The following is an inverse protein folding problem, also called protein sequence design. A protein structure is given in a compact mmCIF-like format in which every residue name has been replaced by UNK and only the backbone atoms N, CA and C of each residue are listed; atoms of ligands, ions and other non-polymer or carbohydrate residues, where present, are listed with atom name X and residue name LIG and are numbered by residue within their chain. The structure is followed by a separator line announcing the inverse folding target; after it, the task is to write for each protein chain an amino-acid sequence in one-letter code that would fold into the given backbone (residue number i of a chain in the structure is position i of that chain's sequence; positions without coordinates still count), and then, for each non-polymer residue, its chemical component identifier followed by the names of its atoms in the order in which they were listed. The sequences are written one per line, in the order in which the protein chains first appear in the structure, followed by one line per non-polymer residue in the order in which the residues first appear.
data_IF_770440078239
#
_entry.id   IF_770440078239
#
_cell.length_a   1.000
_cell.length_b   1.000
_cell.length_c   1.000
_cell.angle_alpha   90.00
_cell.angle_beta   90.00
_cell.angle_gamma   90.00
#
_symmetry.space_group_name_H-M   'P 1'
#
loop_
_entity.id
_entity.type
_entity.pdbx_description
1 polymer ?
#
# COMPACT_ATOMS: atom_id res chain seq x y z
N UNK A 1 6.39 -7.87 -17.51
CA UNK A 1 6.17 -8.39 -16.71
C UNK A 1 4.61 -8.60 -15.95
N UNK A 2 4.19 -9.55 -15.79
CA UNK A 2 2.99 -9.65 -15.62
C UNK A 2 2.58 -8.97 -13.91
N UNK A 3 1.47 -8.86 -13.12
CA UNK A 3 1.25 -8.81 -11.90
C UNK A 3 1.81 -9.69 -11.01
N UNK A 4 1.67 -10.65 -11.09
CA UNK A 4 1.74 -12.18 -10.48
C UNK A 4 3.46 -11.93 -10.63
N UNK A 5 4.11 -11.88 -11.70
CA UNK A 5 5.53 -11.99 -11.64
C UNK A 5 6.24 -10.33 -10.61
N UNK A 6 5.69 -9.81 -10.80
CA UNK A 6 6.14 -8.33 -10.55
C UNK A 6 6.24 -8.43 -8.70
N UNK A 7 5.36 -9.03 -8.35
CA UNK A 7 4.87 -8.79 -6.99
C UNK A 7 5.82 -10.25 -6.41
N UNK A 8 5.65 -11.40 -7.20
CA UNK A 8 6.22 -12.17 -6.57
C UNK A 8 7.97 -12.04 -5.88
N UNK A 9 8.81 -10.90 -6.76
CA UNK A 9 10.18 -10.46 -6.97
C UNK A 9 10.85 -10.56 -5.75
N UNK A 10 10.06 -9.86 -4.43
CA UNK A 10 10.89 -9.93 -3.37
C UNK A 10 10.62 -11.26 -2.61
N UNK A 11 9.69 -12.37 -2.99
CA UNK A 11 10.33 -13.65 -2.59
C UNK A 11 11.05 -14.63 -2.82
N UNK A 12 11.30 -13.80 -4.81
CA UNK A 12 12.47 -14.36 -5.13
C UNK A 12 13.46 -14.17 -4.72
N UNK A 13 14.36 -12.87 -4.62
CA UNK A 13 15.03 -12.47 -3.60
C UNK A 13 15.30 -12.66 -2.28
N UNK A 14 14.36 -13.30 -1.45
CA UNK A 14 14.46 -14.21 -0.44
C UNK A 14 14.63 -15.35 -0.39
N UNK A 15 14.80 -16.04 -1.68
CA UNK A 15 15.12 -17.41 -1.45
C UNK A 15 13.66 -18.34 -1.57
N UNK A 16 12.81 -17.98 -1.89
CA UNK A 16 11.38 -18.84 -1.70
C UNK A 16 11.60 -19.42 -2.80
N UNK A 17 10.66 -20.71 -2.92
CA UNK A 17 10.78 -21.59 -3.62
C UNK A 17 9.55 -20.84 -4.92
N UNK A 18 9.83 -21.36 -6.23
CA UNK A 18 8.71 -20.46 -7.23
C UNK A 18 6.90 -21.14 -7.27
N UNK A 19 7.28 -22.25 -6.43
CA UNK A 19 5.26 -22.86 -6.39
C UNK A 19 4.91 -22.05 -5.11
N UNK A 20 5.94 -21.59 -3.81
CA UNK A 20 5.41 -20.93 -2.89
C UNK A 20 5.35 -19.59 -2.97
N UNK A 21 6.42 -18.99 -3.94
CA UNK A 21 6.06 -17.77 -3.92
C UNK A 21 5.17 -17.41 -4.94
N UNK A 22 4.47 -17.79 -6.00
CA UNK A 22 3.69 -17.99 -6.99
C UNK A 22 2.42 -17.90 -6.16
N UNK A 23 2.25 -18.67 -5.11
CA UNK A 23 0.80 -18.46 -4.32
C UNK A 23 0.97 -17.46 -3.46
N UNK A 24 1.63 -17.14 -3.00
CA UNK A 24 2.10 -15.82 -1.97
C UNK A 24 1.64 -14.65 -3.03
N UNK A 25 2.13 -14.46 -3.66
CA UNK A 25 1.89 -13.30 -4.76
C UNK A 25 0.27 -13.48 -5.60
N UNK A 26 -0.21 -14.25 -5.54
CA UNK A 26 -1.72 -14.57 -5.59
C UNK A 26 -2.34 -13.99 -4.71
N UNK A 27 -1.89 -14.73 -3.49
CA UNK A 27 -3.01 -14.20 -2.19
C UNK A 27 -2.64 -12.60 -2.22
N UNK A 28 -1.46 -12.26 -1.82
CA UNK A 28 -1.23 -10.44 -2.17
C UNK A 28 -2.21 -9.81 -3.14
N UNK A 29 -2.25 -10.41 -4.07
CA UNK A 29 -3.28 -9.75 -5.15
C UNK A 29 -4.74 -9.78 -5.08
N UNK A 30 -5.01 -11.16 -4.37
CA UNK A 30 -6.58 -10.96 -4.16
C UNK A 30 -6.50 -10.03 -2.94
N UNK A 31 -5.68 -9.89 -1.77
CA UNK A 31 -5.73 -9.19 -0.62
C UNK A 31 -5.80 -7.32 -1.05
N UNK A 32 -5.58 -7.06 -2.18
CA UNK A 32 -5.64 -5.73 -2.39
C UNK A 32 -6.68 -5.79 -4.14
N UNK A 33 -7.56 -6.68 -3.89
CA UNK A 33 -8.76 -6.90 -5.04
C UNK A 33 -8.38 -6.76 -6.13
N UNK A 34 -7.21 -7.35 -6.59
CA UNK A 34 -6.59 -7.75 -7.72
C UNK A 34 -6.50 -9.17 -8.14
N UNK A 35 -7.41 -10.22 -7.65
CA UNK A 35 -7.81 -11.42 -7.76
C UNK A 35 -7.73 -12.05 -9.54
N UNK A 36 -8.20 -11.14 -9.85
CA UNK A 36 -8.70 -11.65 -11.47
C UNK A 36 -7.99 -10.94 -12.58
N UNK A 37 -7.06 -10.28 -12.27
CA UNK A 37 -6.06 -9.55 -12.89
C UNK A 37 -4.34 -9.70 -12.99
N UNK A 38 -4.37 -10.80 -12.15
CA UNK A 38 -2.90 -11.60 -11.91
C UNK A 38 -2.05 -11.61 -12.65
N UNK A 39 -2.65 -11.86 -13.81
CA UNK A 39 -1.98 -12.00 -15.66
C UNK A 39 -1.96 -10.83 -16.49
N UNK A 40 -2.35 -9.82 -15.62
CA UNK A 40 -2.29 -8.37 -16.81
C UNK A 40 -1.32 -8.08 -16.13
N UNK A 41 -0.52 -6.92 -17.40
CA UNK A 41 0.88 -5.90 -17.32
C UNK A 41 0.38 -5.08 -16.71
N UNK A 42 1.44 -3.78 -16.44
CA UNK A 42 1.22 -2.75 -15.46
C UNK A 42 0.68 -1.96 -17.08
N UNK A 43 1.40 -2.18 -17.91
CA UNK A 43 0.41 -1.67 -19.05
C UNK A 43 -0.95 -1.03 -19.33
N UNK A 44 -1.28 -2.45 -18.75
CA UNK A 44 -2.62 -2.69 -19.39
C UNK A 44 -3.92 -2.53 -17.86
N UNK A 45 -3.40 -1.65 -16.76
CA UNK A 45 -4.03 -1.49 -15.86
C UNK A 45 -4.02 0.29 -15.66
N UNK A 46 -4.77 0.63 -14.64
CA UNK A 46 -5.32 1.87 -14.37
C UNK A 46 -4.17 2.70 -13.28
N UNK A 47 -3.92 3.83 -12.78
CA UNK A 47 -3.00 3.97 -11.71
C UNK A 47 -3.29 3.40 -10.44
N UNK A 48 -4.85 3.38 -10.09
CA UNK A 48 -5.00 3.41 -8.92
C UNK A 48 -4.59 1.85 -8.82
N UNK A 49 -4.61 0.93 -9.70
CA UNK A 49 -4.48 -0.53 -10.12
C UNK A 49 -3.11 -1.19 -9.71
N UNK A 50 -2.57 -0.01 -10.63
CA UNK A 50 -0.47 -0.21 -10.29
C UNK A 50 -0.17 0.29 -8.80
N UNK A 51 -0.67 1.16 -8.54
CA UNK A 51 -0.44 1.41 -7.21
C UNK A 51 -1.28 0.22 -5.96
N UNK A 52 -1.85 -0.38 -6.41
CA UNK A 52 -2.41 -1.66 -5.71
C UNK A 52 -0.97 -3.25 -5.97
N UNK A 53 -0.94 -2.89 -6.96
CA UNK A 53 -0.08 -4.05 -7.28
C UNK A 53 1.51 -3.82 -6.87
N UNK A 54 1.58 -2.26 -6.31
CA UNK A 54 2.86 -2.00 -5.68
C UNK A 54 2.66 -2.40 -4.46
N UNK A 55 1.69 -1.78 -3.81
CA UNK A 55 1.39 -2.60 -2.50
C UNK A 55 1.18 -3.86 -2.27
N UNK A 56 0.93 -5.07 -2.84
CA UNK A 56 1.14 -6.45 -3.10
C UNK A 56 2.69 -6.76 -2.86
N UNK A 57 3.45 -6.16 -4.03
CA UNK A 57 4.52 -6.70 -3.83
C UNK A 57 5.20 -6.04 -2.68
N UNK A 58 4.80 -5.04 -2.13
CA UNK A 58 5.58 -4.54 -0.77
C UNK A 58 5.34 -5.57 0.46
N UNK A 59 4.13 -6.14 0.60
CA UNK A 59 3.37 -7.05 1.54
C UNK A 59 3.87 -8.24 1.49
N UNK A 60 4.63 -8.85 0.32
CA UNK A 60 4.53 -10.28 0.10
C UNK A 60 5.43 -10.98 1.14
N UNK A 61 6.18 -10.15 1.58
CA UNK A 61 7.47 -10.88 2.81
C UNK A 61 7.11 -10.38 4.42
N UNK A 62 5.70 -10.04 4.32
CA UNK A 62 5.12 -9.64 5.95
C UNK A 62 5.88 -8.75 6.94
N UNK A 63 6.28 -7.77 5.73
CA UNK A 63 6.68 -6.59 6.74
C UNK A 63 5.85 -6.09 8.02
N UNK A 64 6.60 -5.37 8.84
CA UNK A 64 5.87 -4.96 9.94
C UNK A 64 6.25 -3.20 9.68
N UNK A 65 6.51 -2.79 9.08
CA UNK A 65 6.45 -1.52 8.60
C UNK A 65 6.67 -1.25 7.35
N UNK A 66 5.46 -0.67 6.63
CA UNK A 66 5.45 0.02 5.48
C UNK A 66 5.25 1.01 5.10
N UNK A 67 6.40 1.77 4.45
CA UNK A 67 6.61 3.05 4.21
C UNK A 67 5.94 3.78 2.98
N UNK A 68 5.03 4.71 2.51
CA UNK A 68 4.49 5.31 1.56
C UNK A 68 4.41 6.82 1.24
N UNK A 69 4.96 6.94 0.08
CA UNK A 69 5.34 8.40 0.08
C UNK A 69 4.61 8.71 -1.56
N UNK A 70 3.86 9.58 -0.98
CA UNK A 70 2.64 10.34 -1.30
C UNK A 70 1.32 9.06 -2.26
N UNK A 71 1.00 8.37 -1.66
CA UNK A 71 0.78 6.89 -1.78
C UNK A 71 -0.80 7.29 -3.14
N UNK A 72 -1.31 8.15 -3.11
CA UNK A 72 -2.70 8.65 -3.59
C UNK A 72 -1.90 9.78 -4.60
N UNK A 73 -1.21 10.26 -4.52
CA UNK A 73 -0.34 11.37 -5.53
C UNK A 73 -0.99 10.87 -6.88
N UNK A 74 -1.59 11.45 -7.90
CA UNK A 74 -1.81 11.57 -9.34
C UNK A 74 -2.97 10.17 -9.29
N UNK A 75 -3.73 9.77 -8.10
CA UNK A 75 -4.79 9.52 -8.32
C UNK A 75 -6.14 10.35 -8.24
N UNK A 76 -6.77 9.77 -8.83
CA UNK A 76 -8.60 10.22 -8.50
C UNK A 76 -9.44 9.94 -7.25
N UNK A 77 -10.10 10.98 -7.12
CA UNK A 77 -10.40 10.77 -5.37
C UNK A 77 -10.77 9.02 -5.04
N UNK A 78 -11.71 8.52 -6.35
CA UNK A 78 -12.17 6.71 -5.82
C UNK A 78 -11.03 6.12 -6.05
N UNK A 79 -10.21 6.03 -6.54
CA UNK A 79 -9.41 5.04 -6.62
C UNK A 79 -8.34 5.15 -5.29
N UNK A 80 -8.16 7.15 -4.64
CA UNK A 80 -7.03 7.00 -3.70
C UNK A 80 -7.58 6.54 -2.69
N UNK A 81 -9.24 6.62 -2.38
CA UNK A 81 -10.01 6.50 -1.28
C UNK A 81 -9.67 4.72 -1.10
N UNK A 82 -10.04 4.11 -2.37
CA UNK A 82 -9.86 2.59 -2.20
C UNK A 82 -8.41 2.06 -2.13
N UNK A 83 -7.13 2.66 -2.11
CA UNK A 83 -5.86 2.65 -1.59
C UNK A 83 -5.52 2.85 -0.08
N UNK A 84 -6.55 3.79 0.28
CA UNK A 84 -6.33 4.45 1.61
C UNK A 84 -7.08 3.09 2.33
N UNK A 85 -8.33 2.86 1.74
CA UNK A 85 -9.12 1.77 2.39
C UNK A 85 -7.90 0.09 2.62
N UNK A 86 -6.72 0.15 1.85
CA UNK A 86 -6.20 -0.86 1.81
C UNK A 86 -5.35 -1.23 3.24
N UNK A 87 -4.62 0.40 2.98
CA UNK A 87 -3.81 0.84 4.23
C UNK A 87 -4.35 0.84 5.48
N UNK A 88 -5.85 1.31 5.20
CA UNK A 88 -6.20 0.66 7.29
C UNK A 88 -6.18 -0.50 7.21
N UNK A 89 -6.66 -1.45 6.43
CA UNK A 89 -7.15 -2.64 6.42
C UNK A 89 -5.54 -3.31 6.87
N UNK A 90 -4.34 -2.74 6.64
CA UNK A 90 -3.55 -3.80 6.55
C UNK A 90 -2.64 -3.41 8.22
N UNK A 91 -3.13 -2.17 8.58
CA UNK A 91 -2.73 -1.33 9.90
C UNK A 91 -3.57 -2.03 10.67
N UNK A 92 -5.11 -2.59 10.34
CA UNK A 92 -5.60 -2.95 11.36
C UNK A 92 -5.46 -4.39 11.81
N UNK A 93 -4.98 -4.87 10.61
CA UNK A 93 -4.11 -6.68 10.76
C UNK A 93 -2.32 -6.44 11.84
N UNK A 94 -2.21 -5.48 11.92
CA UNK A 94 -0.70 -5.17 12.73
C UNK A 94 0.33 -4.89 11.91
N UNK A 95 0.21 -4.47 10.83
CA UNK A 95 1.01 -4.12 9.98
C UNK A 95 1.35 -2.05 10.60
N UNK A 96 2.20 -1.69 10.83
CA UNK A 96 2.63 -0.61 10.92
C UNK A 96 2.57 0.44 9.83
N UNK A 97 1.98 1.51 9.55
CA UNK A 97 2.22 2.00 8.31
C UNK A 97 2.64 3.91 8.66
N UNK A 98 3.56 3.97 7.75
CA UNK A 98 4.31 5.45 7.33
C UNK A 98 4.11 5.97 6.50
N UNK A 99 3.18 6.79 6.33
CA UNK A 99 2.79 7.97 5.09
C UNK A 99 3.46 8.95 4.94
N UNK A 100 3.66 9.88 4.15
CA UNK A 100 4.29 10.98 3.70
C UNK A 100 3.48 11.20 3.16
N UNK A 101 2.95 12.70 3.11
CA UNK A 101 2.01 13.31 2.40
C UNK A 101 1.81 14.62 2.39
N UNK A 102 1.46 15.28 1.46
CA UNK A 102 1.11 17.02 1.53
C UNK A 102 -0.38 17.29 2.00
N UNK A 103 -1.27 15.94 1.67
CA UNK A 103 -2.23 16.57 1.59
C UNK A 103 -3.42 16.02 2.73
N UNK A 104 -3.68 16.91 3.35
CA UNK A 104 -4.46 16.58 4.61
C UNK A 104 -5.60 15.93 4.96
N UNK A 105 -6.27 15.71 3.75
CA UNK A 105 -7.09 14.87 3.68
C UNK A 105 -7.12 13.16 3.31
N UNK A 106 -5.74 13.12 3.07
CA UNK A 106 -4.44 11.78 3.42
C UNK A 106 -4.63 11.49 4.77
N UNK A 107 -3.80 12.79 5.24
CA UNK A 107 -3.64 12.51 6.81
C UNK A 107 -4.48 12.32 7.81
N UNK A 108 -5.62 13.28 7.26
CA UNK A 108 -6.86 12.33 8.52
C UNK A 108 -7.29 10.98 8.56
N UNK A 109 -6.65 10.03 7.78
CA UNK A 109 -6.83 8.90 7.44
C UNK A 109 -6.05 7.98 8.47
N UNK A 110 -5.02 9.08 9.15
CA UNK A 110 -4.11 7.88 9.89
C UNK A 110 -4.10 8.29 11.57
N UNK A 111 -3.67 7.00 12.60
CA UNK A 111 -3.99 7.50 13.82
C UNK A 111 -3.34 8.80 14.73
N UNK A 112 -2.35 9.17 13.35
CA UNK A 112 -1.09 9.83 14.12
C UNK A 112 -0.94 10.84 13.39
N UNK A 113 -0.95 11.79 13.34
CA UNK A 113 0.19 13.26 12.13
C UNK A 113 0.78 13.77 13.14
N UNK A 114 2.35 13.80 12.30
CA UNK A 114 3.72 14.73 12.60
C UNK A 114 3.89 15.52 11.58
N UNK A 115 3.54 16.96 12.01
CA UNK A 115 4.13 17.89 11.43
C UNK A 115 5.10 18.36 11.45
N UNK A 116 5.81 18.50 10.55
CA UNK A 116 7.08 18.97 10.02
C UNK A 116 7.49 20.12 9.15
N UNK A 117 7.93 20.97 9.88
CA UNK A 117 8.64 22.26 8.74
C UNK A 117 9.88 22.76 9.37
N UNK A 118 10.66 23.00 7.98
CA UNK A 118 12.02 23.48 8.10
C UNK A 118 12.98 22.23 8.63
N UNK A 119 12.45 21.18 8.44
CA UNK A 119 13.28 19.90 9.25
C UNK A 119 12.86 19.19 10.94
N UNK A 120 12.07 20.20 11.59
CA UNK A 120 11.90 20.37 12.42
C UNK A 120 10.33 19.84 12.72
N UNK A 121 9.88 19.16 13.97
CA UNK A 121 8.42 18.55 14.41
C UNK A 121 7.87 19.84 14.78
N UNK A 122 7.04 20.27 14.05
CA UNK A 122 6.29 21.42 14.81
C UNK A 122 5.07 20.93 15.56
N UNK A 123 4.69 19.89 15.03
CA UNK A 123 3.49 19.22 15.82
C UNK A 123 3.29 17.92 15.39
N UNK A 124 2.83 16.73 17.16
CA UNK A 124 2.58 16.09 16.84
C UNK A 124 1.78 15.75 17.67
N UNK A 125 0.28 14.81 16.45
CA UNK A 125 -1.04 15.10 17.34
C UNK A 125 -1.43 13.40 17.15
N UNK A 126 -2.88 12.99 17.80
CA UNK A 126 -3.65 11.88 17.76
C UNK A 126 -4.39 12.08 17.39
N UNK A 127 -5.17 11.60 15.94
CA UNK A 127 -6.26 11.35 15.61
C UNK A 127 -7.67 10.67 16.15
N UNK A 128 -8.35 11.66 16.93
CA UNK A 128 -9.50 10.71 17.53
C UNK A 128 -10.83 10.25 16.58
N UNK A 129 -11.38 11.43 15.67
CA UNK A 129 -12.12 10.82 14.49
C UNK A 129 -11.41 11.02 12.99
N UNK A 130 -10.69 9.22 12.88
CA UNK A 130 -9.96 9.56 11.58
C UNK A 130 -11.19 8.94 10.55
N UNK A 131 -10.64 9.54 9.13
CA UNK A 131 -11.16 9.46 8.37
C UNK A 131 -11.83 7.91 7.72
N UNK A 132 -12.29 7.75 7.14
CA UNK A 132 -12.48 6.22 6.48
C UNK A 132 -12.86 5.25 7.80
N UNK A 133 -13.36 5.58 9.11
CA UNK A 133 -13.51 4.61 9.81
C UNK A 133 -14.91 4.34 10.00
#
# INVERSE_FOLDING_TARGET
MTAVENVALPALYAGVKKNERVKRAIEALESVGLGERIHHKPSEMSGGQRQRVAIARAIINNPRILLADEPTGNLDSKSGEEVLEIFKKLNDNGTTIVMVTHEEDVAEHCKRIIRLKDGVIEKDEIVYNRRGV
#
